data_IF_192214154643
#
_entry.id   IF_192214154643
#
_cell.length_a   1.000
_cell.length_b   1.000
_cell.length_c   1.000
_cell.angle_alpha   90.00
_cell.angle_beta   90.00
_cell.angle_gamma   90.00
#
_symmetry.space_group_name_H-M   'P 1'
#
loop_
_entity.id
_entity.type
_entity.pdbx_description
1 polymer ?
#
# COMPACT_ATOMS: atom_id res chain seq x y z
N UNK A 1 -26.30 -0.01 11.62
CA UNK A 1 -25.51 -0.88 10.49
C UNK A 1 -25.00 -0.74 9.11
N UNK A 2 -26.71 0.01 8.47
CA UNK A 2 -26.13 -0.15 6.79
C UNK A 2 -25.13 1.35 6.52
N UNK A 3 -25.00 2.28 7.66
CA UNK A 3 -24.15 3.69 7.58
C UNK A 3 -22.69 3.03 7.48
N UNK A 4 -22.32 2.68 8.62
CA UNK A 4 -21.16 1.63 9.01
C UNK A 4 -20.76 0.97 7.66
N UNK A 5 -21.37 0.02 7.20
CA UNK A 5 -20.71 -0.54 6.21
C UNK A 5 -20.52 0.14 5.11
N UNK A 6 -21.13 1.44 4.48
CA UNK A 6 -21.10 2.27 4.06
C UNK A 6 -20.02 3.13 4.05
N UNK A 7 -19.76 3.39 5.06
CA UNK A 7 -18.58 3.98 5.30
C UNK A 7 -16.96 3.29 5.13
N UNK A 8 -16.98 1.95 5.69
CA UNK A 8 -16.18 0.92 5.27
C UNK A 8 -16.12 0.44 3.69
N UNK A 9 -17.21 0.88 2.68
CA UNK A 9 -17.13 0.84 1.61
C UNK A 9 -16.33 1.88 0.90
N UNK A 10 -16.79 2.90 1.13
CA UNK A 10 -16.11 4.12 1.01
C UNK A 10 -14.10 4.19 1.24
N UNK A 11 -14.01 3.93 2.92
CA UNK A 11 -12.72 3.78 2.51
C UNK A 11 -12.27 2.44 1.81
N UNK A 12 -12.45 1.65 1.01
CA UNK A 12 -11.96 0.74 0.73
C UNK A 12 -11.82 1.09 -0.20
N UNK A 13 -12.93 1.92 -0.98
CA UNK A 13 -12.83 2.61 -2.75
C UNK A 13 -11.36 3.04 -2.62
N UNK A 14 -11.44 4.13 -1.30
CA UNK A 14 -10.33 5.41 -1.22
C UNK A 14 -8.88 4.73 -1.56
N UNK A 15 -9.00 3.90 -0.27
CA UNK A 15 -7.38 2.76 -0.23
C UNK A 15 -7.09 2.39 -1.70
N UNK A 16 -8.49 1.65 -2.64
CA UNK A 16 -7.81 0.68 -3.69
C UNK A 16 -7.57 2.15 -4.75
N UNK A 17 -8.22 3.29 -5.01
CA UNK A 17 -7.71 4.44 -6.03
C UNK A 17 -6.09 4.85 -5.35
N UNK A 18 -5.88 4.74 -4.20
CA UNK A 18 -4.55 4.94 -3.75
C UNK A 18 -3.58 4.56 -4.26
N UNK A 19 -3.73 2.95 -3.88
CA UNK A 19 -3.09 2.05 -4.57
C UNK A 19 -2.76 2.14 -6.36
N UNK A 20 -4.14 2.27 -6.81
CA UNK A 20 -4.09 2.66 -8.78
C UNK A 20 -3.16 3.58 -8.46
N UNK A 21 -2.97 4.82 -7.86
CA UNK A 21 -2.08 6.21 -8.13
C UNK A 21 -0.84 5.60 -8.11
N UNK A 22 -0.78 5.12 -6.88
CA UNK A 22 0.66 4.29 -6.82
C UNK A 22 1.55 3.79 -7.71
N UNK A 23 0.53 2.80 -8.06
CA UNK A 23 1.10 1.84 -9.24
C UNK A 23 1.28 2.39 -10.60
N UNK A 24 0.21 3.56 -10.94
CA UNK A 24 0.33 4.26 -12.00
C UNK A 24 1.53 5.17 -12.32
N UNK A 25 2.00 5.73 -10.93
CA UNK A 25 3.08 6.52 -10.38
C UNK A 25 4.68 5.38 -10.90
N UNK A 26 4.53 4.35 -10.15
CA UNK A 26 5.87 3.25 -10.02
C UNK A 26 6.13 2.57 -11.38
N UNK A 27 4.92 2.95 -12.23
CA UNK A 27 5.15 2.15 -13.55
C UNK A 27 5.32 3.02 -14.18
N UNK A 28 4.73 4.40 -14.43
CA UNK A 28 5.82 5.56 -15.26
C UNK A 28 7.40 5.55 -14.70
N UNK A 29 7.09 5.97 -13.74
CA UNK A 29 8.58 5.55 -13.09
C UNK A 29 9.64 4.78 -13.89
N UNK A 30 9.57 3.47 -14.12
CA UNK A 30 10.36 2.43 -14.61
C UNK A 30 10.01 2.82 -16.51
N UNK A 31 9.48 3.40 -17.01
CA UNK A 31 9.34 4.04 -18.20
C UNK A 31 10.01 4.90 -18.59
N UNK A 32 10.17 6.25 -17.28
CA UNK A 32 11.36 7.24 -17.45
C UNK A 32 12.62 6.70 -17.04
N UNK A 33 12.49 5.63 -16.01
CA UNK A 33 13.94 4.62 -16.18
C UNK A 33 14.37 4.60 -17.39
N UNK A 34 14.09 3.96 -18.07
CA UNK A 34 14.11 3.43 -19.28
C UNK A 34 14.59 4.02 -20.43
N UNK A 35 14.35 5.16 -20.62
CA UNK A 35 14.08 6.79 -21.29
C UNK A 35 15.42 7.24 -21.00
N UNK A 36 15.91 7.31 -19.64
CA UNK A 36 16.71 8.15 -18.96
C UNK A 36 18.07 7.34 -19.54
N UNK A 37 18.58 7.80 -20.60
CA UNK A 37 20.14 7.04 -21.14
C UNK A 37 21.66 7.37 -20.74
N UNK A 38 21.83 7.82 -19.24
CA UNK A 38 23.41 8.10 -18.52
C UNK A 38 23.50 6.36 -18.27
N UNK A 39 24.40 5.78 -18.06
CA UNK A 39 24.97 4.71 -17.79
C UNK A 39 24.78 4.51 -16.30
N UNK A 40 22.94 3.90 -16.10
CA UNK A 40 23.03 3.23 -14.60
C UNK A 40 24.09 2.59 -13.54
N UNK A 41 24.67 3.24 -12.87
CA UNK A 41 25.68 1.99 -11.92
C UNK A 41 25.20 0.55 -12.34
N UNK A 42 25.46 -0.25 -12.36
CA UNK A 42 25.08 -1.55 -12.28
C UNK A 42 24.97 -2.17 -10.39
N UNK A 43 25.16 -0.89 -9.82
CA UNK A 43 24.90 -1.14 -8.23
C UNK A 43 23.24 -0.68 -7.63
N UNK A 44 22.65 -0.38 -9.05
CA UNK A 44 21.17 0.36 -8.70
C UNK A 44 20.86 -0.80 -8.39
N UNK A 45 19.44 -0.75 -6.99
CA UNK A 45 18.73 -1.79 -6.70
C UNK A 45 17.16 -1.51 -6.99
N UNK A 46 16.91 -2.35 -7.91
CA UNK A 46 15.58 -2.30 -8.56
C UNK A 46 14.35 -2.39 -7.00
N UNK A 47 15.02 -3.16 -6.28
CA UNK A 47 14.22 -4.03 -5.05
C UNK A 47 13.11 -3.01 -4.19
N UNK A 48 13.78 -1.18 -3.97
CA UNK A 48 12.50 -0.73 -3.82
C UNK A 48 11.47 -0.39 -4.98
N UNK A 49 11.57 -0.05 -6.30
CA UNK A 49 10.20 0.09 -7.31
C UNK A 49 9.68 -1.53 -7.45
N UNK A 50 10.30 -2.34 -7.35
CA UNK A 50 9.50 -3.55 -6.76
C UNK A 50 8.54 -3.93 -5.81
N UNK A 51 8.92 -3.37 -4.45
CA UNK A 51 8.05 -3.00 -3.23
C UNK A 51 6.98 -2.19 -3.66
N UNK A 52 7.58 -1.00 -4.33
CA UNK A 52 5.94 -0.42 -4.68
C UNK A 52 5.37 -1.04 -5.66
N UNK A 53 5.66 -1.39 -6.59
CA UNK A 53 4.93 -2.36 -7.45
C UNK A 53 3.72 -3.16 -6.70
N UNK A 54 4.31 -4.01 -6.04
CA UNK A 54 3.59 -4.92 -4.77
C UNK A 54 2.71 -4.42 -4.34
N UNK A 55 3.12 -2.90 -3.68
CA UNK A 55 2.33 -2.56 -2.63
C UNK A 55 0.75 -1.57 -3.95
N UNK A 56 0.98 -1.43 -4.52
CA UNK A 56 0.10 -1.06 -5.63
C UNK A 56 -0.97 -2.67 -6.08
N UNK A 57 -0.46 -3.43 -7.03
CA UNK A 57 -0.83 -4.86 -7.23
C UNK A 57 -1.83 -5.04 -6.09
N UNK A 58 -0.40 -5.07 -4.79
CA UNK A 58 -1.38 -6.43 -3.73
C UNK A 58 -2.45 -4.99 -2.98
N UNK A 59 -2.43 -4.07 -2.95
CA UNK A 59 -3.60 -3.19 -2.46
C UNK A 59 -5.27 -3.67 -3.24
N UNK A 60 -4.99 -3.40 -4.61
CA UNK A 60 -6.07 -3.79 -5.58
C UNK A 60 -6.66 -4.70 -5.37
N UNK A 61 -5.29 -5.84 -5.30
CA UNK A 61 -6.18 -7.52 -4.93
C UNK A 61 -6.78 -7.12 -3.04
N UNK A 62 -6.68 -6.82 -2.58
CA UNK A 62 -6.79 -7.06 -0.96
C UNK A 62 -8.27 -5.81 -1.24
N UNK A 63 -8.01 -4.97 -1.88
CA UNK A 63 -9.44 -3.79 -1.76
C UNK A 63 -10.67 -4.91 -2.56
N UNK A 64 -10.43 -5.56 -3.79
CA UNK A 64 -11.19 -6.70 -4.59
C UNK A 64 -11.35 -7.85 -3.81
N UNK A 65 -10.73 -8.55 -2.97
CA UNK A 65 -11.19 -9.20 -1.58
C UNK A 65 -12.40 -8.71 -0.61
N UNK A 66 -11.88 -7.56 -0.60
CA UNK A 66 -12.20 -6.98 0.55
C UNK A 66 -14.25 -7.08 0.15
N UNK A 67 -14.00 -6.49 -0.81
CA UNK A 67 -15.49 -5.97 -1.84
C UNK A 67 -16.29 -7.59 -1.68
N UNK A 68 -15.75 -8.27 -2.02
CA UNK A 68 -15.85 -9.74 -2.36
C UNK A 68 -16.38 -10.43 -0.88
N UNK A 69 -15.84 -10.21 -0.08
CA UNK A 69 -16.38 -10.59 1.82
C UNK A 69 -17.66 -9.89 1.94
N UNK A 70 -17.83 -8.30 1.62
CA UNK A 70 -18.84 -7.38 2.29
C UNK A 70 -20.49 -7.69 1.20
N UNK A 71 -19.95 -8.30 -0.27
CA UNK A 71 -21.01 -8.52 -1.11
C UNK A 71 -21.33 -9.92 -0.89
N UNK A 72 -20.91 -10.80 -0.12
CA UNK A 72 -21.54 -12.64 0.18
C UNK A 72 -21.97 -12.18 0.97
N UNK A 73 -21.80 -11.14 2.05
CA UNK A 73 -23.01 -10.87 3.10
C UNK A 73 -24.37 -11.19 2.71
N UNK A 74 -24.57 -10.45 1.91
CA UNK A 74 -26.46 -10.07 1.51
C UNK A 74 -26.72 -11.73 1.01
N UNK A 75 -26.36 -12.50 0.24
CA UNK A 75 -25.98 -13.76 -0.04
C UNK A 75 -26.18 -14.64 0.58
N UNK A 76 -25.33 -14.71 2.20
CA UNK A 76 -25.53 -15.30 2.82
C UNK A 76 -26.29 -15.34 4.08
N UNK A 77 -27.41 -14.05 4.32
CA UNK A 77 -28.41 -13.84 5.03
C UNK A 77 -29.38 -15.36 4.22
N UNK A 78 -29.50 -15.57 3.05
CA UNK A 78 -30.14 -17.19 3.16
C UNK A 78 -29.42 -18.05 3.23
N UNK A 79 -28.12 -18.24 3.02
CA UNK A 79 -27.54 -19.50 3.80
C UNK A 79 -27.19 -19.50 5.48
N UNK A 80 -28.40 -20.02 6.01
CA UNK A 80 -28.83 -20.48 7.75
C UNK A 80 -27.28 -20.55 8.46
N UNK A 81 -26.51 -21.44 7.77
CA UNK A 81 -25.07 -22.47 8.40
C UNK A 81 -23.76 -21.82 9.06
N UNK A 82 -23.25 -20.27 8.56
CA UNK A 82 -22.24 -20.16 9.16
C UNK A 82 -22.20 -19.06 10.23
N UNK A 83 -21.63 -19.30 11.17
CA UNK A 83 -21.51 -18.74 12.52
C UNK A 83 -20.92 -17.31 12.62
N UNK A 84 -21.42 -16.19 12.66
CA UNK A 84 -21.20 -14.67 12.78
C UNK A 84 -19.34 -14.59 12.89
N UNK A 85 -19.40 -15.24 14.26
CA UNK A 85 -18.11 -15.06 14.66
C UNK A 85 -17.03 -15.25 13.61
N UNK A 86 -16.79 -16.91 13.08
CA UNK A 86 -16.20 -16.81 12.02
C UNK A 86 -15.83 -16.11 10.84
N UNK A 87 -17.31 -15.11 10.40
CA UNK A 87 -17.12 -14.20 9.61
C UNK A 87 -16.17 -13.00 9.69
N UNK A 88 -16.81 -12.54 11.00
CA UNK A 88 -15.68 -11.92 11.42
C UNK A 88 -14.58 -11.56 11.59
N UNK A 89 -14.10 -13.07 11.85
CA UNK A 89 -12.66 -13.36 11.88
C UNK A 89 -12.35 -13.63 10.52
N UNK A 90 -12.60 -13.64 9.46
CA UNK A 90 -12.19 -13.72 8.07
C UNK A 90 -12.05 -12.21 7.27
N UNK A 91 -12.65 -10.76 8.09
CA UNK A 91 -13.19 -9.49 7.55
C UNK A 91 -11.79 -9.07 8.44
N UNK A 92 -11.59 -9.04 10.03
CA UNK A 92 -10.48 -8.92 10.51
C UNK A 92 -9.51 -9.03 9.89
N UNK A 93 -9.12 -10.66 9.33
CA UNK A 93 -8.12 -10.90 8.67
C UNK A 93 -7.48 -10.23 7.35
N UNK A 94 -8.62 -10.25 6.50
CA UNK A 94 -8.26 -9.32 5.29
C UNK A 94 -8.03 -8.33 5.62
N UNK A 95 -8.92 -7.26 6.59
CA UNK A 95 -8.50 -5.86 7.07
C UNK A 95 -6.82 -5.93 7.65
N UNK A 96 -6.10 -6.78 8.64
CA UNK A 96 -5.28 -6.94 9.13
C UNK A 96 -4.10 -6.91 7.50
N UNK A 97 -4.27 -7.34 6.81
CA UNK A 97 -3.46 -7.58 5.28
C UNK A 97 -3.28 -6.10 4.68
N UNK A 98 -4.74 -5.93 4.52
CA UNK A 98 -4.72 -4.24 3.98
C UNK A 98 -3.76 -3.41 4.81
N UNK A 99 -4.11 -3.17 6.01
CA UNK A 99 -2.84 -2.53 7.02
C UNK A 99 -1.33 -2.87 7.02
N UNK A 100 -1.13 -4.27 7.25
CA UNK A 100 0.23 -4.39 7.27
C UNK A 100 1.14 -5.06 5.99
N UNK A 101 0.85 -4.69 4.73
CA UNK A 101 1.28 -4.67 3.71
C UNK A 101 1.69 -3.23 3.46
N UNK A 102 1.08 -2.18 3.30
CA UNK A 102 1.42 -0.65 3.21
C UNK A 102 2.45 -0.53 4.38
N UNK A 103 2.28 -0.99 5.65
CA UNK A 103 3.45 -0.99 6.59
C UNK A 103 4.72 -1.45 6.81
N UNK A 104 4.41 -2.58 6.37
CA UNK A 104 5.94 -3.27 5.94
C UNK A 104 6.71 -2.83 4.26
N UNK A 105 5.71 -2.51 3.25
CA UNK A 105 6.78 -1.54 2.36
C UNK A 105 7.55 -0.51 2.40
N UNK A 106 6.51 0.83 3.74
CA UNK A 106 6.92 2.24 4.00
C UNK A 106 8.45 1.84 4.78
N UNK A 107 8.16 0.88 5.66
CA UNK A 107 9.45 0.53 6.87
C UNK A 107 10.16 -0.12 5.74
N UNK A 108 10.60 -0.77 4.93
CA UNK A 108 11.66 -1.11 4.02
C UNK A 108 11.84 -0.35 2.88
N UNK A 109 11.15 0.16 2.38
CA UNK A 109 11.64 1.65 1.28
C UNK A 109 12.42 2.87 1.97
N UNK A 110 11.82 2.95 3.16
CA UNK A 110 12.20 3.88 4.30
C UNK A 110 13.83 3.78 4.69
N UNK A 111 13.89 2.65 5.38
CA UNK A 111 15.19 1.91 5.49
C UNK A 111 16.39 1.83 4.00
N UNK A 112 16.05 1.73 3.10
CA UNK A 112 16.56 1.45 1.92
C UNK A 112 16.91 2.81 1.77
N UNK A 113 16.21 3.73 1.89
CA UNK A 113 16.51 4.99 1.38
C UNK A 113 17.60 5.65 2.06
N UNK A 114 17.12 5.95 3.40
CA UNK A 114 18.26 5.77 4.73
C UNK A 114 19.55 5.38 3.94
N UNK A 115 19.72 4.16 3.69
CA UNK A 115 20.90 3.41 3.95
C UNK A 115 21.46 3.87 3.10
N UNK A 116 20.82 4.01 1.40
CA UNK A 116 21.90 4.86 0.38
C UNK A 116 22.49 6.17 0.37
N UNK A 117 21.69 6.79 1.55
CA UNK A 117 21.90 7.98 1.61
C UNK A 117 23.20 8.46 2.63
N UNK A 118 23.37 7.20 3.49
CA UNK A 118 24.85 6.79 4.56
C UNK A 118 25.73 6.66 3.93
N UNK A 119 25.19 6.03 2.80
CA UNK A 119 26.50 5.00 1.77
C UNK A 119 26.66 5.64 0.31
N UNK A 120 26.41 7.03 0.53
CA UNK A 120 27.21 7.81 -0.96
C UNK A 120 27.92 8.60 -0.78
N UNK A 121 29.13 8.85 0.31
CA UNK A 121 30.70 9.23 0.43
C UNK A 121 31.27 8.55 -0.32
N UNK A 122 30.90 6.76 -0.51
CA UNK A 122 31.68 6.49 -1.71
C UNK A 122 30.98 6.12 -2.84
N UNK A 123 31.09 7.02 -3.85
CA UNK A 123 30.53 6.41 -5.03
C UNK A 123 30.71 5.54 -6.01
N UNK A 124 32.07 4.79 -5.59
CA UNK A 124 32.73 3.35 -6.56
C UNK A 124 32.44 2.15 -5.70
N UNK A 125 31.97 1.98 -4.73
CA UNK A 125 31.47 0.61 -3.90
C UNK A 125 29.99 1.24 -2.87
N UNK A 126 29.40 2.14 -2.94
CA UNK A 126 28.09 2.50 -2.13
C UNK A 126 27.02 1.93 -2.40
N UNK A 127 25.97 1.02 -1.92
CA UNK A 127 24.66 1.05 -1.83
C UNK A 127 23.58 2.41 -2.71
N UNK A 128 23.22 2.16 -3.74
CA UNK A 128 22.45 3.20 -4.10
C UNK A 128 21.05 2.76 -4.70
N UNK A 129 19.99 3.49 -4.36
CA UNK A 129 18.36 3.10 -4.75
C UNK A 129 18.22 4.22 -6.40
N UNK A 130 17.04 3.60 -6.68
CA UNK A 130 16.75 4.49 -8.19
C UNK A 130 15.89 5.69 -8.00
N UNK A 131 15.38 5.77 -6.78
CA UNK A 131 14.90 7.11 -5.72
C UNK A 131 16.40 8.07 -5.86
N UNK A 132 17.39 7.78 -4.74
CA UNK A 132 18.34 8.56 -4.57
C UNK A 132 19.44 8.81 -5.49
N UNK A 133 19.36 7.73 -6.17
CA UNK A 133 19.99 8.23 -7.94
C UNK A 133 19.50 9.32 -8.67
N UNK A 134 18.01 9.24 -8.54
CA UNK A 134 17.26 10.47 -9.27
C UNK A 134 17.40 11.91 -8.63
N UNK A 135 17.35 11.34 -7.19
CA UNK A 135 17.38 12.80 -6.32
C UNK A 135 18.43 13.34 -6.07
N UNK A 136 20.26 12.87 -6.26
CA UNK A 136 21.29 12.92 -6.23
C UNK A 136 21.90 13.53 -7.26
N UNK A 137 22.12 12.52 -8.34
CA UNK A 137 23.16 12.53 -9.17
C UNK A 137 22.17 12.31 -10.44
N UNK A 138 21.30 12.73 -10.47
CA UNK A 138 20.24 13.38 -12.22
C UNK A 138 19.58 14.38 -12.52
N UNK A 139 20.75 14.73 -13.43
CA UNK A 139 20.35 15.97 -13.80
C UNK A 139 19.67 16.51 -14.94
N UNK A 140 19.25 15.09 -15.39
CA UNK A 140 17.88 15.27 -16.70
C UNK A 140 16.81 16.00 -16.01
N UNK A 141 15.65 16.12 -16.87
CA UNK A 141 14.79 16.31 -16.45
C UNK A 141 13.87 15.01 -16.64
N UNK A 142 14.39 13.70 -16.71
CA UNK A 142 13.75 12.94 -16.81
C UNK A 142 13.96 11.85 -15.03
N UNK A 143 14.90 12.11 -14.58
CA UNK A 143 15.80 11.91 -13.67
C UNK A 143 15.14 12.76 -12.35
N UNK A 144 14.64 14.16 -12.45
CA UNK A 144 13.97 15.17 -12.02
C UNK A 144 12.55 14.15 -11.94
N UNK A 145 11.74 14.04 -12.53
CA UNK A 145 10.55 13.30 -12.75
C UNK A 145 10.75 12.14 -12.18
N UNK A 146 11.67 11.27 -12.55
CA UNK A 146 11.53 9.95 -11.65
C UNK A 146 11.89 10.39 -9.55
N UNK A 147 12.82 11.51 -9.44
CA UNK A 147 12.93 11.56 -8.36
C UNK A 147 11.13 11.79 -7.26
N UNK A 148 10.78 12.71 -8.16
CA UNK A 148 9.30 13.46 -7.83
C UNK A 148 8.20 12.10 -7.53
N UNK A 149 8.24 11.08 -9.07
CA UNK A 149 7.19 10.37 -8.88
C UNK A 149 7.70 9.07 -7.71
N UNK A 150 8.41 8.77 -7.50
CA UNK A 150 8.84 7.82 -6.27
C UNK A 150 8.54 8.01 -5.20
N UNK A 151 9.06 9.33 -4.66
CA UNK A 151 8.71 10.02 -3.53
C UNK A 151 7.45 10.18 -3.30
N UNK A 152 6.55 10.97 -4.22
CA UNK A 152 5.36 10.70 -4.16
C UNK A 152 4.35 9.17 -3.72
N UNK A 153 4.98 8.33 -4.75
CA UNK A 153 4.66 7.25 -4.27
C UNK A 153 4.88 6.67 -2.74
N UNK A 154 5.87 6.55 -3.06
CA UNK A 154 6.87 6.35 -1.01
C UNK A 154 5.90 7.08 -0.28
N UNK A 155 5.61 8.39 -0.40
CA UNK A 155 4.54 9.74 0.60
C UNK A 155 3.27 8.80 0.73
N UNK A 156 2.25 8.50 -0.75
CA UNK A 156 1.24 8.11 -1.06
C UNK A 156 0.86 6.92 0.02
N UNK A 157 2.12 5.85 0.68
CA UNK A 157 1.41 4.53 1.58
C UNK A 157 1.28 5.26 2.85
N UNK A 158 2.02 6.33 3.28
CA UNK A 158 1.58 7.26 4.43
C UNK A 158 -0.16 7.24 4.69
N UNK A 159 -0.93 7.89 3.82
CA UNK A 159 -2.66 7.99 3.95
C UNK A 159 -3.28 6.61 3.44
N UNK A 160 -2.49 5.55 2.72
CA UNK A 160 -2.77 4.47 2.80
C UNK A 160 -2.64 3.94 4.13
N UNK A 161 -1.98 3.93 4.68
CA UNK A 161 -1.94 3.23 5.95
C UNK A 161 -2.66 4.33 7.10
N UNK A 162 -2.73 5.15 7.48
CA UNK A 162 -4.00 5.91 8.24
C UNK A 162 -5.32 5.54 7.98
N UNK A 163 -5.72 5.74 6.48
CA UNK A 163 -6.61 5.08 6.47
C UNK A 163 -6.97 3.16 6.85
N UNK A 164 -5.86 2.68 6.31
CA UNK A 164 -5.81 1.08 6.71
C UNK A 164 -5.73 0.93 8.23
N UNK A 165 -5.38 1.93 9.25
CA UNK A 165 -5.98 1.93 10.48
C UNK A 165 -7.36 1.91 11.33
N UNK A 166 -7.68 2.80 10.05
CA UNK A 166 -9.39 2.93 10.32
C UNK A 166 -10.36 1.74 10.53
N UNK A 167 -9.90 1.22 9.45
CA UNK A 167 -10.72 0.22 8.94
C UNK A 167 -10.93 -1.12 9.69
N UNK A 168 -9.71 -1.51 11.14
CA UNK A 168 -9.94 -2.55 11.81
C UNK A 168 -10.67 -2.13 12.86
N UNK A 169 -9.60 -0.57 13.09
CA UNK A 169 -10.48 -0.07 14.19
C UNK A 169 -12.24 0.12 14.44
N UNK A 170 -12.88 0.34 13.38
CA UNK A 170 -13.93 0.52 12.68
C UNK A 170 -14.82 -1.21 12.74
N UNK A 171 -14.07 -2.29 12.43
CA UNK A 171 -14.65 -3.72 12.52
C UNK A 171 -14.71 -3.80 13.82
N UNK A 172 -13.73 -3.97 14.80
CA UNK A 172 -13.63 -4.17 16.01
C UNK A 172 -14.55 -3.24 17.16
N UNK A 173 -14.96 -2.11 16.52
CA UNK A 173 -16.28 -1.48 17.06
C UNK A 173 -17.16 -1.71 16.96
N UNK A 174 -17.74 -2.33 15.77
CA UNK A 174 -19.08 -2.91 15.95
C UNK A 174 -18.93 -4.23 16.16
N UNK A 175 -17.89 -5.05 16.34
CA UNK A 175 -18.00 -6.32 17.14
C UNK A 175 -18.16 -5.78 18.96
N UNK A 176 -17.37 -4.90 18.90
CA UNK A 176 -17.37 -4.87 20.56
C UNK A 176 -19.05 -4.33 21.12
N UNK A 177 -19.83 -3.50 20.01
CA UNK A 177 -21.13 -3.10 20.37
C UNK A 177 -22.27 -4.23 20.02
N UNK A 178 -21.98 -5.24 19.68
CA UNK A 178 -22.93 -5.94 19.06
C UNK A 178 -22.75 -7.25 20.43
N UNK A 179 -21.45 -7.44 21.09
CA UNK A 179 -21.56 -8.20 22.14
C UNK A 179 -22.31 -7.65 23.07
N UNK A 180 -22.38 -6.17 23.39
CA UNK A 180 -22.62 -5.45 24.47
C UNK A 180 -24.50 -5.79 24.70
N UNK A 181 -24.39 -5.57 23.05
CA UNK A 181 -26.11 -5.56 23.10
C UNK A 181 -26.53 -7.17 22.98
N UNK A 182 -26.19 -7.98 23.11
CA UNK A 182 -26.16 -9.44 23.56
C UNK A 182 -26.74 -10.12 24.92
N UNK A 183 -25.67 -9.19 25.62
CA UNK A 183 -25.64 -9.02 27.18
C UNK A 183 -26.67 -8.20 27.69
N UNK A 184 -27.44 -7.27 27.39
CA UNK A 184 -28.12 -6.47 28.23
C UNK A 184 -29.48 -6.91 27.36
#
# INVERSE_FOLDING_TARGET
MSKTLIVLHVLNVIIGSLCIVVLGLTAHSIVVKDRANPPLPSNIKDTSTGMLIWAGCGGIVDMLLFLCLLSAKPLRRNARNMPSALYQNIVLFVVTFILLRPLIILIYTYVEYHGSIKSSTSTADGYLTSESWACYLGTSSDAHALCNELRAARYLLIPILILGVGMPAIVLWIRTNMSSAEKA
#
